data_IF_695565562401
#
_entry.id   IF_695565562401
#
_cell.length_a   1.000
_cell.length_b   1.000
_cell.length_c   1.000
_cell.angle_alpha   90.00
_cell.angle_beta   90.00
_cell.angle_gamma   90.00
#
_symmetry.space_group_name_H-M   'P 1'
#
loop_
_entity.id
_entity.type
_entity.pdbx_description
1 polymer ?
#
# COMPACT_ATOMS: atom_id res chain seq x y z
N UNK A 1 18.17 -12.28 -28.55
CA UNK A 1 17.57 -10.70 -27.97
C UNK A 1 17.33 -9.53 -29.29
N UNK A 2 18.20 -9.60 -30.15
CA UNK A 2 17.64 -8.48 -31.20
C UNK A 2 16.58 -9.49 -32.40
N UNK A 3 16.85 -10.39 -32.85
CA UNK A 3 16.26 -10.71 -33.64
C UNK A 3 14.38 -11.10 -33.04
N UNK A 4 14.58 -11.72 -31.63
CA UNK A 4 13.43 -11.73 -30.88
C UNK A 4 12.53 -10.47 -30.86
N UNK A 5 13.32 -9.12 -30.35
CA UNK A 5 12.80 -8.11 -30.98
C UNK A 5 12.57 -8.02 -32.09
N UNK A 6 12.68 -8.02 -33.16
CA UNK A 6 12.47 -7.46 -34.85
C UNK A 6 11.35 -8.86 -34.84
N UNK A 7 11.33 -9.78 -34.68
CA UNK A 7 10.51 -10.47 -34.66
C UNK A 7 8.51 -10.13 -33.68
N UNK A 8 8.76 -9.60 -32.92
CA UNK A 8 8.03 -9.25 -31.95
C UNK A 8 7.16 -7.79 -32.86
N UNK A 9 8.57 -7.39 -33.37
CA UNK A 9 7.61 -5.73 -33.78
C UNK A 9 7.08 -6.06 -35.32
N UNK A 10 7.45 -7.23 -35.81
CA UNK A 10 6.57 -7.67 -37.24
C UNK A 10 5.47 -7.86 -36.82
N UNK A 11 5.47 -8.90 -35.76
CA UNK A 11 3.48 -9.25 -35.37
C UNK A 11 2.75 -7.70 -34.80
N UNK A 12 3.72 -6.47 -34.08
CA UNK A 12 2.71 -5.80 -33.96
C UNK A 12 1.33 -5.53 -34.87
N UNK A 13 0.20 -5.50 -34.91
CA UNK A 13 -0.26 -4.80 -35.69
C UNK A 13 0.10 -3.37 -36.04
N UNK A 14 -0.32 -3.22 -37.21
CA UNK A 14 -0.04 -2.25 -37.89
C UNK A 14 -0.49 -0.70 -37.75
N UNK A 15 -2.22 -0.46 -36.98
CA UNK A 15 -2.36 0.50 -36.47
C UNK A 15 -1.86 1.21 -35.03
N UNK A 16 -1.27 -0.05 -34.47
CA UNK A 16 -0.52 0.27 -33.13
C UNK A 16 0.64 0.74 -33.57
N UNK A 17 1.56 0.38 -34.89
CA UNK A 17 2.88 0.65 -34.29
C UNK A 17 2.81 2.60 -35.15
N UNK A 18 1.34 2.78 -35.66
CA UNK A 18 1.28 3.92 -35.92
C UNK A 18 -0.11 4.53 -35.03
N UNK A 19 -0.26 4.33 -34.19
CA UNK A 19 -1.24 5.07 -33.45
C UNK A 19 -0.43 6.19 -32.84
N UNK A 20 -1.14 7.02 -32.24
CA UNK A 20 -1.00 8.14 -31.51
C UNK A 20 -1.53 8.51 -30.22
N UNK A 21 -2.73 7.14 -29.49
CA UNK A 21 -3.14 7.18 -28.44
C UNK A 21 -1.88 6.44 -27.56
N UNK A 22 -1.69 7.01 -26.32
CA UNK A 22 -0.43 6.79 -25.22
C UNK A 22 -0.44 5.70 -24.47
N UNK A 23 -2.03 5.41 -24.81
CA UNK A 23 -2.05 3.59 -23.98
C UNK A 23 -1.93 2.53 -24.93
N UNK A 24 -2.38 3.03 -26.49
CA UNK A 24 -2.15 1.64 -27.42
C UNK A 24 -0.48 1.59 -27.42
N UNK A 25 0.51 2.72 -27.55
CA UNK A 25 1.91 2.91 -28.04
C UNK A 25 2.46 2.45 -26.32
N UNK A 26 1.93 2.30 -25.31
CA UNK A 26 2.52 1.60 -23.92
C UNK A 26 2.23 0.25 -24.53
N UNK A 27 1.14 -0.40 -25.04
CA UNK A 27 1.13 -1.80 -25.32
C UNK A 27 1.67 -2.61 -26.15
N UNK A 28 2.03 -1.51 -27.47
CA UNK A 28 3.18 -1.51 -28.25
C UNK A 28 4.97 -1.73 -27.91
N UNK A 29 4.92 -0.92 -26.58
CA UNK A 29 6.28 -0.84 -26.12
C UNK A 29 6.21 -2.21 -24.97
N UNK A 30 5.40 -2.62 -24.30
CA UNK A 30 5.72 -3.93 -23.24
C UNK A 30 5.26 -5.18 -24.37
N UNK A 31 4.75 -5.00 -25.61
CA UNK A 31 4.92 -6.33 -26.52
C UNK A 31 6.02 -6.22 -27.05
N UNK A 32 6.52 -5.71 -27.59
CA UNK A 32 7.89 -5.43 -28.40
C UNK A 32 9.03 -5.54 -27.57
N UNK A 33 8.83 -4.99 -26.16
CA UNK A 33 10.12 -5.41 -25.36
C UNK A 33 10.21 -6.45 -24.74
N UNK A 34 8.92 -6.99 -24.29
CA UNK A 34 8.72 -8.14 -23.57
C UNK A 34 9.00 -7.43 -22.37
N UNK A 35 8.70 -6.40 -21.91
CA UNK A 35 9.05 -6.01 -20.40
C UNK A 35 8.22 -5.45 -20.07
N UNK A 36 7.51 -5.64 -18.17
CA UNK A 36 6.45 -4.82 -18.16
C UNK A 36 7.04 -3.58 -17.76
N UNK A 37 5.88 -2.33 -17.37
CA UNK A 37 6.34 -1.23 -16.67
C UNK A 37 6.83 -1.28 -15.30
N UNK A 38 7.61 -1.35 -15.21
CA UNK A 38 8.25 -1.65 -13.49
C UNK A 38 8.66 -0.16 -12.93
N UNK A 39 7.84 -0.08 -12.23
CA UNK A 39 8.02 0.92 -11.12
C UNK A 39 9.17 1.06 -10.29
N UNK A 40 9.92 2.08 -10.16
CA UNK A 40 11.44 2.05 -8.97
C UNK A 40 11.10 3.62 -8.43
N UNK A 41 11.92 3.42 -7.07
CA UNK A 41 11.60 5.06 -6.89
C UNK A 41 12.68 5.80 -7.31
N UNK A 42 12.71 6.93 -7.28
CA UNK A 42 13.32 7.96 -8.09
C UNK A 42 12.62 9.43 -7.09
N UNK A 43 14.49 9.62 -6.28
CA UNK A 43 14.45 10.58 -5.57
C UNK A 43 13.76 11.89 -6.20
N UNK A 44 14.05 12.14 -7.54
CA UNK A 44 14.03 13.32 -8.21
C UNK A 44 12.90 13.65 -8.60
N UNK A 45 11.76 12.56 -8.80
CA UNK A 45 10.35 12.31 -9.25
C UNK A 45 9.59 13.32 -7.60
N UNK A 46 8.62 14.20 -8.17
CA UNK A 46 7.53 14.50 -7.02
C UNK A 46 6.38 13.53 -6.96
N UNK A 47 6.67 12.16 -7.23
CA UNK A 47 5.95 11.18 -6.83
C UNK A 47 6.56 9.99 -6.25
N UNK A 48 8.09 10.22 -6.49
CA UNK A 48 9.36 9.29 -5.67
C UNK A 48 9.54 8.39 -6.26
N UNK A 49 8.91 7.77 -7.55
CA UNK A 49 8.50 6.91 -8.86
C UNK A 49 9.17 7.28 -9.81
N UNK A 50 9.23 6.39 -10.39
CA UNK A 50 9.62 6.61 -12.10
C UNK A 50 9.19 5.28 -12.40
N UNK A 51 8.63 4.96 -14.03
CA UNK A 51 8.74 3.77 -14.83
C UNK A 51 10.39 3.35 -15.98
N UNK A 52 10.35 2.54 -16.20
CA UNK A 52 11.71 2.14 -16.99
C UNK A 52 11.16 3.03 -18.65
N UNK A 53 10.53 4.04 -18.82
CA UNK A 53 10.56 4.41 -19.93
C UNK A 53 10.55 6.15 -19.42
N UNK A 54 10.55 6.95 -20.59
CA UNK A 54 10.77 8.61 -20.89
C UNK A 54 9.53 9.05 -20.42
N UNK A 55 8.45 8.90 -19.40
CA UNK A 55 7.18 9.62 -19.39
C UNK A 55 6.97 9.83 -17.94
N UNK A 56 6.66 10.69 -16.96
CA UNK A 56 6.16 10.93 -15.76
C UNK A 56 5.15 9.81 -15.76
N UNK A 57 5.72 9.90 -14.40
CA UNK A 57 4.99 8.61 -13.42
C UNK A 57 3.40 8.59 -13.30
N UNK A 58 2.92 9.91 -13.20
CA UNK A 58 1.24 10.18 -13.06
C UNK A 58 0.96 9.85 -14.43
N UNK A 59 1.09 10.10 -15.70
CA UNK A 59 1.09 9.79 -17.01
C UNK A 59 1.02 8.27 -17.65
N UNK A 60 2.08 7.55 -16.60
CA UNK A 60 2.32 5.87 -16.91
C UNK A 60 0.38 5.49 -15.88
N UNK A 61 0.78 5.91 -14.67
CA UNK A 61 -0.33 5.20 -13.95
C UNK A 61 -1.78 5.49 -14.58
N UNK A 62 -2.12 7.14 -14.74
CA UNK A 62 -3.03 7.09 -15.46
C UNK A 62 -3.66 6.26 -16.80
N UNK A 63 -2.72 5.81 -17.66
CA UNK A 63 -2.95 5.22 -18.62
C UNK A 63 -2.79 3.63 -18.52
N UNK A 64 -1.22 3.04 -17.60
CA UNK A 64 -1.83 2.14 -17.27
C UNK A 64 -3.11 1.40 -16.30
N UNK A 65 -3.97 2.12 -15.43
CA UNK A 65 -5.13 2.17 -14.93
C UNK A 65 -6.04 1.61 -15.96
N UNK A 66 -6.12 2.64 -17.05
CA UNK A 66 -7.09 2.86 -17.93
C UNK A 66 -6.89 1.61 -18.69
N UNK A 67 -5.88 1.27 -19.28
CA UNK A 67 -5.70 -0.54 -19.75
C UNK A 67 -6.07 -1.51 -19.36
N UNK A 68 -5.40 -1.66 -17.63
CA UNK A 68 -6.24 -2.45 -16.60
C UNK A 68 -7.90 -2.94 -16.23
N UNK A 69 -7.93 -1.23 -16.79
CA UNK A 69 -9.84 -1.54 -16.72
C UNK A 69 -10.50 -1.80 -17.62
N UNK A 70 -9.71 -2.40 -18.90
CA UNK A 70 -10.08 -3.11 -20.09
C UNK A 70 -9.46 -4.18 -20.25
N UNK A 71 -8.98 -4.84 -19.13
CA UNK A 71 -8.15 -6.10 -19.04
C UNK A 71 -6.96 -6.51 -19.97
N UNK A 72 -6.33 -5.64 -20.64
CA UNK A 72 -5.30 -5.73 -21.43
C UNK A 72 -3.83 -5.63 -20.79
N UNK A 73 -3.83 -4.94 -19.07
CA UNK A 73 -3.01 -4.76 -18.44
C UNK A 73 -3.22 -5.62 -17.60
N UNK A 74 -2.85 -6.29 -16.05
CA UNK A 74 -2.36 -6.61 -14.80
C UNK A 74 -1.19 -5.90 -14.21
N UNK A 75 -1.96 -5.70 -12.85
CA UNK A 75 -1.32 -4.55 -11.93
C UNK A 75 -0.60 -5.78 -11.09
N UNK A 76 0.67 -5.55 -10.36
CA UNK A 76 1.45 -6.16 -9.48
C UNK A 76 1.71 -5.27 -8.74
N UNK A 77 1.84 -5.37 -7.49
CA UNK A 77 1.95 -4.12 -6.15
C UNK A 77 3.37 -3.69 -5.99
N UNK A 78 3.32 -2.13 -5.94
CA UNK A 78 5.01 -1.76 -5.57
C UNK A 78 4.93 -1.59 -4.07
N UNK A 79 3.83 -0.40 -4.18
CA UNK A 79 4.12 0.10 -2.77
C UNK A 79 2.93 1.04 -2.58
N UNK A 80 2.39 1.81 -1.64
CA UNK A 80 1.61 2.52 -0.67
C UNK A 80 1.90 3.89 -0.43
N UNK A 81 1.87 5.25 -0.82
CA UNK A 81 2.31 6.45 -0.68
C UNK A 81 1.00 7.38 -0.21
N UNK A 82 1.47 8.03 0.72
CA UNK A 82 0.56 9.15 1.16
C UNK A 82 0.86 10.26 0.01
N UNK A 83 -0.28 11.16 -0.14
CA UNK A 83 -0.61 12.32 -1.43
C UNK A 83 -0.57 13.34 -0.61
N UNK A 84 0.11 14.55 -0.89
CA UNK A 84 -0.80 15.59 -1.06
C UNK A 84 -2.13 15.87 -1.68
N UNK A 85 -2.67 16.44 -0.56
CA UNK A 85 -3.91 17.06 -0.82
C UNK A 85 -4.60 17.99 -2.25
N UNK A 86 -3.04 18.70 -2.19
CA UNK A 86 -3.15 20.30 -2.82
C UNK A 86 -2.31 20.04 -3.76
N UNK A 87 -1.22 19.17 -4.36
CA UNK A 87 -0.13 19.25 -5.09
C UNK A 87 -0.04 17.95 -5.95
N UNK A 88 -0.88 16.78 -4.93
CA UNK A 88 -0.15 15.48 -5.74
C UNK A 88 0.94 14.43 -5.34
N UNK A 89 1.74 15.67 -4.89
CA UNK A 89 2.99 15.02 -4.67
C UNK A 89 3.00 14.05 -3.39
N UNK A 90 3.87 12.85 -3.67
CA UNK A 90 4.38 11.80 -2.25
C UNK A 90 5.32 12.79 -1.71
N UNK A 91 5.89 13.37 -1.64
CA UNK A 91 6.99 13.88 -0.56
C UNK A 91 6.54 14.95 0.37
N UNK A 92 5.81 13.88 1.38
CA UNK A 92 5.39 14.49 2.75
C UNK A 92 6.26 13.75 3.54
N UNK A 93 6.69 14.83 4.48
CA UNK A 93 7.92 15.02 5.73
C UNK A 93 6.76 14.48 6.86
N UNK A 94 7.53 13.41 7.65
CA UNK A 94 6.36 13.13 8.63
C UNK A 94 7.11 13.93 9.93
N UNK A 95 6.27 14.46 10.74
CA UNK A 95 6.98 15.01 12.03
C UNK A 95 5.69 14.89 12.71
N UNK A 96 6.64 15.27 14.19
CA UNK A 96 5.98 15.55 15.21
C UNK A 96 5.48 16.68 15.04
N UNK A 97 4.40 17.11 15.73
CA UNK A 97 3.84 18.43 16.00
C UNK A 97 2.87 18.69 17.12
N UNK A 98 2.55 20.09 17.74
CA UNK A 98 2.25 20.59 18.23
C UNK A 98 0.44 20.77 18.56
N UNK A 99 -0.31 19.88 18.83
CA UNK A 99 -1.78 19.48 19.07
C UNK A 99 -2.34 21.32 18.67
N UNK A 100 -2.18 21.97 19.28
CA UNK A 100 -2.84 23.56 19.49
C UNK A 100 -2.23 24.66 18.27
N UNK A 101 -0.97 24.39 17.32
CA UNK A 101 0.09 25.11 16.85
C UNK A 101 0.07 25.10 15.75
N UNK A 102 0.59 23.49 15.21
CA UNK A 102 1.18 22.39 14.54
C UNK A 102 2.70 23.07 14.20
N UNK A 103 3.22 23.73 15.65
CA UNK A 103 4.65 23.96 15.45
C UNK A 103 5.12 21.95 16.17
N UNK A 104 6.60 21.93 15.43
CA UNK A 104 7.60 20.84 15.38
C UNK A 104 8.49 21.54 16.43
N UNK A 105 8.10 22.90 17.06
CA UNK A 105 9.25 23.10 17.80
C UNK A 105 8.80 22.30 19.50
N UNK A 106 9.81 21.83 19.51
CA UNK A 106 8.99 20.66 20.51
C UNK A 106 10.22 20.09 21.43
N UNK A 107 10.37 19.86 22.72
CA UNK A 107 10.70 19.75 23.62
C UNK A 107 10.72 19.11 25.06
N UNK A 108 11.44 17.48 24.71
CA UNK A 108 11.06 16.90 25.98
C UNK A 108 11.26 17.20 27.26
N UNK A 109 10.27 17.51 28.43
CA UNK A 109 10.90 17.35 29.65
C UNK A 109 10.41 16.59 30.94
N UNK A 110 11.11 16.04 31.17
CA UNK A 110 10.54 15.39 32.61
C UNK A 110 10.27 15.80 33.59
N UNK A 111 8.78 15.60 34.17
CA UNK A 111 8.14 16.06 35.17
C UNK A 111 8.27 14.74 36.28
N UNK A 112 8.46 16.20 37.40
CA UNK A 112 8.64 15.13 38.83
C UNK A 112 7.09 15.74 39.34
N UNK A 113 6.63 14.81 40.40
CA UNK A 113 5.61 14.60 40.61
C UNK A 113 6.31 14.59 42.75
N UNK A 114 5.80 15.48 43.33
CA UNK A 114 6.45 15.85 44.56
C UNK A 114 4.92 15.17 45.54
N UNK A 115 5.27 14.49 46.62
CA UNK A 115 3.67 13.35 47.18
C UNK A 115 3.42 14.34 48.11
N UNK A 116 4.44 14.95 48.93
CA UNK A 116 3.84 15.53 50.46
C UNK A 116 2.71 16.75 49.74
N UNK A 117 2.91 17.67 48.95
CA UNK A 117 2.76 18.70 48.24
C UNK A 117 1.82 18.41 47.12
N UNK A 118 1.52 16.99 46.54
CA UNK A 118 1.01 16.66 45.47
C UNK A 118 1.01 18.09 44.47
N UNK A 119 1.83 18.77 44.20
CA UNK A 119 2.64 19.43 42.66
C UNK A 119 3.64 18.76 42.29
N UNK A 120 3.04 18.96 41.00
CA UNK A 120 3.45 18.42 39.68
C UNK A 120 4.10 19.30 38.41
N UNK A 121 5.32 19.24 38.05
CA UNK A 121 6.01 20.49 37.05
C UNK A 121 6.76 19.78 36.36
N UNK A 122 7.79 20.37 35.29
CA UNK A 122 9.14 20.30 34.41
C UNK A 122 10.29 20.18 35.77
N UNK A 123 11.11 18.98 36.03
CA UNK A 123 12.60 18.80 36.89
C UNK A 123 13.44 20.18 37.00
N UNK A 124 12.83 21.10 35.72
CA UNK A 124 14.12 21.77 35.65
C UNK A 124 13.42 23.44 36.87
N UNK A 125 12.01 23.41 37.36
CA UNK A 125 11.63 24.40 38.33
C UNK A 125 12.07 23.66 39.92
N UNK A 126 12.09 22.35 39.91
CA UNK A 126 12.71 21.50 40.85
C UNK A 126 14.06 21.97 41.41
N UNK A 127 14.76 21.80 40.32
CA UNK A 127 16.54 21.83 40.39
C UNK A 127 17.02 23.47 40.74
N UNK A 128 17.48 23.39 41.81
CA UNK A 128 18.81 24.31 42.52
C UNK A 128 20.29 24.09 42.69
N UNK A 129 21.06 24.28 42.14
CA UNK A 129 21.99 23.58 42.22
C UNK A 129 22.31 21.83 41.89
N UNK A 130 22.98 21.50 43.34
CA UNK A 130 22.66 20.05 43.09
C UNK A 130 21.21 19.36 43.91
N UNK A 131 20.29 20.09 44.05
CA UNK A 131 19.09 19.77 45.17
C UNK A 131 18.34 19.97 44.19
N UNK A 132 17.30 19.06 44.64
CA UNK A 132 15.82 19.20 44.54
C UNK A 132 15.17 19.82 44.89
N UNK A 133 14.38 21.02 44.71
CA UNK A 133 13.54 21.54 45.91
C UNK A 133 12.07 21.46 45.25
N UNK A 134 10.87 21.53 46.07
CA UNK A 134 9.48 21.94 45.30
C UNK A 134 9.86 23.53 45.64
N UNK A 135 9.25 23.76 44.27
CA UNK A 135 8.97 24.95 44.12
C UNK A 135 7.55 25.84 44.73
N UNK A 136 6.35 24.71 44.87
CA UNK A 136 5.32 24.65 45.66
C UNK A 136 5.27 25.04 47.19
N UNK A 137 6.27 24.25 47.83
CA UNK A 137 6.65 24.03 49.58
C UNK A 137 7.89 24.14 49.82
N UNK A 138 8.54 24.38 49.22
CA UNK A 138 9.98 24.38 49.16
C UNK A 138 11.22 23.39 49.88
N UNK A 139 10.15 22.36 50.09
CA UNK A 139 11.18 21.00 50.70
C UNK A 139 11.80 20.47 49.63
N UNK A 140 12.89 20.20 49.92
CA UNK A 140 14.09 19.70 49.17
C UNK A 140 13.65 18.08 49.17
N UNK A 141 13.52 17.48 47.94
CA UNK A 141 13.41 16.00 47.76
C UNK A 141 14.64 14.89 47.51
N UNK A 142 14.69 14.36 48.74
CA UNK A 142 15.72 13.70 48.66
C UNK A 142 15.73 12.15 48.22
N UNK A 143 14.46 11.50 48.54
CA UNK A 143 14.34 10.14 48.40
C UNK A 143 13.21 9.52 47.04
N UNK A 144 13.75 9.41 46.35
CA UNK A 144 13.07 8.44 44.96
C UNK A 144 12.28 7.62 45.62
N UNK A 145 10.65 7.44 45.36
CA UNK A 145 9.67 6.85 45.44
C UNK A 145 9.29 6.48 46.90
N UNK A 146 9.94 7.93 47.72
CA UNK A 146 9.13 8.42 48.94
C UNK A 146 9.05 9.85 49.49
N UNK A 147 9.66 10.77 48.33
CA UNK A 147 9.33 11.81 48.48
C UNK A 147 8.81 12.23 46.88
N UNK A 148 9.47 11.76 46.21
CA UNK A 148 8.77 11.86 44.70
C UNK A 148 8.52 10.90 43.73
N UNK A 149 8.22 10.86 42.35
CA UNK A 149 8.38 10.48 41.40
C UNK A 149 8.39 11.17 40.17
N UNK A 150 8.75 10.03 39.13
CA UNK A 150 8.87 10.76 37.71
C UNK A 150 7.44 10.09 36.41
N UNK A 151 6.39 10.90 37.00
CA UNK A 151 5.01 10.13 36.42
C UNK A 151 4.94 10.30 35.03
N UNK A 152 6.38 10.60 34.08
CA UNK A 152 6.69 10.34 33.02
C UNK A 152 7.54 11.68 32.20
N UNK A 153 7.38 11.88 30.91
CA UNK A 153 8.36 12.68 29.80
C UNK A 153 6.61 13.10 29.46
N UNK A 154 7.17 14.97 29.56
CA UNK A 154 5.91 15.70 28.92
C UNK A 154 6.39 16.45 27.80
N UNK A 155 6.33 16.27 26.22
CA UNK A 155 5.98 17.03 25.32
C UNK A 155 5.69 18.68 25.43
N UNK A 156 6.93 19.27 25.51
CA UNK A 156 6.14 20.75 25.91
C UNK A 156 6.69 22.09 24.55
N UNK A 157 5.85 22.42 23.58
CA UNK A 157 5.81 22.88 22.46
C UNK A 157 6.16 24.59 22.97
N UNK A 158 7.39 25.00 22.34
CA UNK A 158 8.38 25.86 22.64
C UNK A 158 7.92 27.33 22.03
N UNK A 159 7.17 27.54 21.07
CA UNK A 159 6.28 28.07 20.50
C UNK A 159 4.84 28.81 21.44
N UNK A 160 3.83 27.77 22.09
CA UNK A 160 3.13 28.38 22.39
C UNK A 160 2.51 27.77 24.12
N UNK A 161 4.11 27.02 24.50
CA UNK A 161 3.85 26.50 25.86
C UNK A 161 2.80 25.20 26.20
N UNK A 162 2.58 24.52 25.09
CA UNK A 162 1.54 23.58 25.53
C UNK A 162 2.42 22.42 25.62
N UNK A 163 1.51 21.82 26.88
CA UNK A 163 2.43 20.74 27.28
C UNK A 163 1.13 19.15 27.07
N UNK A 164 2.03 18.11 26.57
CA UNK A 164 1.04 16.86 26.52
C UNK A 164 1.65 15.76 26.57
N UNK A 165 1.39 14.46 26.97
CA UNK A 165 1.94 13.53 26.92
C UNK A 165 2.78 12.90 25.74
N UNK A 166 1.81 12.95 24.49
CA UNK A 166 1.96 12.19 23.13
C UNK A 166 1.51 13.40 22.22
N UNK A 167 2.79 13.73 21.42
CA UNK A 167 2.64 15.26 20.47
C UNK A 167 1.67 14.36 19.10
N UNK A 168 1.05 15.17 18.42
CA UNK A 168 0.56 14.70 17.06
C UNK A 168 1.23 14.54 15.95
N UNK A 169 1.30 13.40 15.25
CA UNK A 169 2.12 13.28 14.06
C UNK A 169 1.08 14.15 12.85
N UNK A 170 1.93 14.96 12.02
CA UNK A 170 1.28 16.03 10.98
C UNK A 170 1.97 15.26 9.47
N UNK A 171 1.94 15.69 8.34
CA UNK A 171 2.69 15.64 7.35
C UNK A 171 2.84 17.26 6.85
N UNK A 172 3.99 17.60 6.15
CA UNK A 172 4.13 18.65 5.53
C UNK A 172 4.54 18.51 4.24
N UNK A 173 4.37 18.89 2.82
CA UNK A 173 4.26 18.39 2.02
C UNK A 173 5.93 19.49 1.53
N UNK A 174 7.02 18.73 0.75
CA UNK A 174 7.99 19.29 0.46
C UNK A 174 8.20 20.27 -0.55
N UNK A 175 7.28 19.90 -1.75
CA UNK A 175 7.14 20.81 -2.90
C UNK A 175 6.18 21.86 -2.59
N UNK A 176 5.25 21.97 -2.15
CA UNK A 176 4.14 23.22 -1.66
C UNK A 176 3.92 23.66 -0.20
N UNK A 177 4.51 23.17 0.80
CA UNK A 177 4.81 23.79 2.13
C UNK A 177 3.08 23.30 2.46
N UNK A 178 2.09 22.41 2.04
CA UNK A 178 0.93 22.07 2.12
C UNK A 178 1.03 20.82 3.49
N UNK A 179 0.27 21.48 4.59
CA UNK A 179 0.06 20.69 5.82
C UNK A 179 -0.67 19.99 5.60
N UNK A 180 -1.02 18.38 6.33
CA UNK A 180 -2.04 17.25 6.23
C UNK A 180 -1.72 16.72 7.31
N UNK A 181 -3.27 16.75 8.32
CA UNK A 181 -3.23 15.59 9.69
C UNK A 181 -2.73 14.48 8.73
N UNK A 182 -2.09 13.36 9.95
CA UNK A 182 -2.19 12.13 9.93
C UNK A 182 -3.16 10.92 9.54
N UNK A 183 -4.50 12.02 10.04
CA UNK A 183 -5.47 10.70 9.68
C UNK A 183 -6.30 11.22 8.41
N UNK A 184 -5.77 12.16 8.16
CA UNK A 184 -7.01 12.67 6.99
C UNK A 184 -5.66 12.27 5.67
N UNK A 185 -4.56 12.16 5.59
CA UNK A 185 -3.57 11.77 4.52
C UNK A 185 -3.67 10.55 3.56
N UNK A 186 -4.83 11.34 2.36
CA UNK A 186 -5.17 10.10 1.45
C UNK A 186 -3.75 9.16 1.05
N UNK A 187 -4.33 7.87 0.60
CA UNK A 187 -3.37 7.02 0.20
C UNK A 187 -3.40 6.87 -1.16
N UNK A 188 -2.46 6.54 -1.85
CA UNK A 188 -2.52 6.04 -3.41
C UNK A 188 -1.29 4.73 -3.71
N UNK A 189 -1.84 3.66 -4.05
CA UNK A 189 -0.99 2.57 -4.60
C UNK A 189 -0.67 3.06 -5.96
N UNK A 190 1.15 2.27 -5.77
CA UNK A 190 1.71 2.34 -6.93
C UNK A 190 1.90 0.62 -7.75
N UNK A 191 2.12 0.28 -9.14
CA UNK A 191 1.72 -0.75 -9.37
C UNK A 191 2.82 -0.86 -10.27
N UNK A 192 3.96 -1.76 -10.59
CA UNK A 192 4.33 -2.62 -11.93
C UNK A 192 2.97 -3.55 -12.67
N UNK A 193 3.40 -2.87 -14.08
CA UNK A 193 2.51 -3.25 -15.27
C UNK A 193 2.83 -4.26 -16.42
N UNK A 194 1.48 -5.65 -16.02
CA UNK A 194 2.27 -6.55 -17.07
C UNK A 194 1.32 -6.44 -18.24
N UNK A 195 1.49 -7.14 -19.49
CA UNK A 195 0.71 -7.40 -20.53
C UNK A 195 -0.10 -8.49 -20.27
N UNK A 196 -0.83 -8.63 -20.53
CA UNK A 196 -1.96 -9.66 -20.04
C UNK A 196 -2.57 -10.57 -21.48
N UNK A 197 -2.68 -12.02 -21.59
CA UNK A 197 -3.26 -12.81 -22.85
C UNK A 197 -4.00 -11.47 -23.58
N UNK A 198 -4.60 -10.88 -23.31
CA UNK A 198 -5.75 -9.90 -24.18
C UNK A 198 -5.02 -9.25 -24.42
N UNK A 199 -4.15 -8.20 -23.76
CA UNK A 199 -3.54 -7.45 -24.23
C UNK A 199 -2.74 -7.96 -25.19
N UNK A 200 -1.64 -9.06 -25.06
CA UNK A 200 -1.13 -9.64 -26.29
C UNK A 200 -1.63 -9.50 -27.71
N UNK A 201 -3.10 -10.42 -27.73
CA UNK A 201 -3.75 -10.32 -28.99
C UNK A 201 -4.27 -9.06 -28.91
N UNK A 202 -4.46 -8.11 -28.08
CA UNK A 202 -4.77 -7.24 -28.69
C UNK A 202 -3.86 -5.64 -29.95
N UNK A 203 -2.42 -6.01 -29.45
CA UNK A 203 -0.95 -5.91 -29.86
C UNK A 203 -1.06 -6.58 -30.75
N UNK A 204 -1.03 -7.95 -31.51
CA UNK A 204 -1.04 -8.88 -32.97
C UNK A 204 -2.07 -8.24 -33.27
N UNK A 205 -3.70 -7.91 -33.22
CA UNK A 205 -4.58 -8.05 -34.00
C UNK A 205 -5.43 -6.52 -33.91
N UNK A 206 -4.63 -5.62 -33.37
CA UNK A 206 -5.58 -3.94 -33.29
C UNK A 206 -6.61 -4.08 -32.49
N UNK A 207 -7.13 -3.47 -32.60
CA UNK A 207 -8.90 -2.65 -32.37
C UNK A 207 -9.79 -3.89 -32.62
N UNK A 208 -9.74 -4.14 -33.53
CA UNK A 208 -10.82 -5.47 -34.00
C UNK A 208 -10.65 -6.39 -33.16
N UNK A 209 -9.59 -6.78 -32.37
CA UNK A 209 -9.56 -7.74 -31.24
C UNK A 209 -11.03 -7.80 -30.19
N UNK A 210 -10.91 -6.37 -29.66
CA UNK A 210 -11.56 -6.00 -28.30
C UNK A 210 -13.21 -6.49 -28.82
N UNK A 211 -13.12 -6.23 -29.86
CA UNK A 211 -14.61 -6.35 -30.73
C UNK A 211 -15.09 -7.76 -30.50
N UNK A 212 -14.57 -8.87 -30.69
CA UNK A 212 -14.75 -10.44 -30.27
C UNK A 212 -14.31 -10.87 -28.69
N UNK A 213 -13.30 -10.02 -28.27
CA UNK A 213 -13.06 -10.60 -26.94
C UNK A 213 -14.28 -10.07 -26.01
N UNK A 214 -15.30 -9.17 -26.11
CA UNK A 214 -16.19 -8.39 -25.55
C UNK A 214 -17.30 -9.92 -25.77
N UNK A 215 -17.27 -10.22 -26.54
CA UNK A 215 -18.13 -11.58 -26.40
C UNK A 215 -17.43 -12.93 -26.90
N UNK A 216 -16.50 -13.37 -25.47
CA UNK A 216 -16.20 -14.43 -25.10
C UNK A 216 -17.16 -15.48 -24.99
N UNK A 217 -17.13 -16.27 -26.72
CA UNK A 217 -17.92 -17.56 -26.37
C UNK A 217 -17.88 -18.20 -25.34
N UNK A 218 -18.76 -18.49 -24.27
CA UNK A 218 -18.91 -18.94 -23.96
C UNK A 218 -18.76 -21.09 -24.59
N UNK A 219 -17.60 -21.62 -24.11
CA UNK A 219 -18.37 -22.72 -25.08
C UNK A 219 -19.92 -23.53 -24.38
N UNK A 220 -20.22 -22.61 -23.78
CA UNK A 220 -21.37 -23.46 -23.40
C UNK A 220 -22.54 -22.49 -24.53
N UNK A 221 -22.24 -21.46 -25.14
CA UNK A 221 -22.79 -19.78 -26.03
C UNK A 221 -22.99 -20.49 -27.19
N UNK A 222 -21.60 -21.33 -27.84
CA UNK A 222 -21.39 -22.12 -29.36
C UNK A 222 -23.29 -22.15 -29.57
N UNK A 223 -23.92 -21.45 -30.82
CA UNK A 223 -24.30 -22.31 -31.72
C UNK A 223 -24.33 -23.69 -31.97
N UNK A 224 -24.84 -24.61 -31.61
CA UNK A 224 -25.01 -25.97 -31.76
C UNK A 224 -24.49 -26.61 -33.35
N UNK A 225 -24.54 -25.93 -33.94
CA UNK A 225 -24.02 -26.19 -35.22
C UNK A 225 -22.50 -26.09 -35.53
N UNK A 226 -21.73 -24.89 -35.04
CA UNK A 226 -20.67 -25.08 -34.48
C UNK A 226 -19.97 -25.87 -33.45
N UNK A 227 -20.33 -26.75 -32.77
CA UNK A 227 -20.34 -27.95 -31.65
C UNK A 227 -20.73 -28.90 -32.70
N UNK A 228 -18.81 -29.41 -33.43
CA UNK A 228 -18.47 -30.38 -34.32
C UNK A 228 -19.04 -32.13 -33.47
N UNK A 229 -20.03 -32.56 -33.73
CA UNK A 229 -20.51 -33.94 -33.12
C UNK A 229 -19.44 -35.01 -33.19
N UNK A 230 -18.95 -35.32 -32.09
CA UNK A 230 -17.87 -36.18 -31.96
C UNK A 230 -18.75 -37.45 -32.54
N UNK A 231 -18.80 -38.05 -33.69
CA UNK A 231 -19.03 -39.37 -34.42
C UNK A 231 -18.62 -40.05 -33.95
N UNK A 232 -19.96 -40.97 -33.10
CA UNK A 232 -19.57 -42.29 -32.33
C UNK A 232 -19.78 -42.97 -33.54
N UNK A 233 -18.13 -44.43 -33.38
CA UNK A 233 -18.59 -45.20 -34.33
C UNK A 233 -17.77 -45.35 -35.62
N UNK A 234 -16.61 -45.35 -35.35
CA UNK A 234 -15.70 -45.89 -36.67
C UNK A 234 -14.49 -46.61 -36.00
N UNK A 235 -14.17 -47.74 -35.97
CA UNK A 235 -13.16 -48.71 -35.20
C UNK A 235 -11.75 -48.25 -35.16
N UNK A 236 -11.50 -47.07 -34.50
CA UNK A 236 -9.73 -47.72 -34.29
C UNK A 236 -9.06 -48.73 -33.80
N UNK A 237 -8.62 -49.41 -34.36
CA UNK A 237 -7.73 -50.60 -34.36
C UNK A 237 -6.82 -50.55 -32.77
N UNK A 238 -6.75 -51.21 -31.45
CA UNK A 238 -5.76 -50.68 -30.38
C UNK A 238 -4.69 -50.56 -31.39
N UNK A 239 -3.92 -49.64 -31.08
CA UNK A 239 -2.88 -49.81 -30.52
C UNK A 239 -2.20 -49.20 -29.87
N UNK A 240 -1.44 -50.14 -29.11
CA UNK A 240 -1.08 -49.84 -27.37
C UNK A 240 -0.03 -48.78 -27.19
N UNK A 241 -0.94 -48.25 -26.40
CA UNK A 241 0.39 -46.93 -26.01
C UNK A 241 0.61 -47.33 -24.83
N UNK A 242 2.43 -47.15 -24.68
CA UNK A 242 2.87 -47.82 -23.35
C UNK A 242 3.01 -46.56 -22.62
N UNK A 243 1.77 -46.17 -21.52
CA UNK A 243 1.31 -45.42 -20.46
C UNK A 243 0.57 -46.20 -19.35
N UNK A 244 1.14 -46.47 -18.94
CA UNK A 244 0.26 -47.17 -17.50
C UNK A 244 0.07 -45.38 -16.80
N UNK A 245 -1.43 -45.48 -16.19
CA UNK A 245 -1.49 -44.67 -15.32
C UNK A 245 -1.42 -45.29 -13.92
N UNK A 246 -0.72 -45.22 -12.58
CA UNK A 246 -0.69 -45.80 -11.59
C UNK A 246 -1.71 -45.28 -11.11
N UNK A 247 -2.93 -45.94 -9.99
CA UNK A 247 -3.75 -45.48 -9.39
C UNK A 247 -3.03 -45.11 -7.99
N UNK A 248 -3.63 -43.69 -7.65
CA UNK A 248 -3.42 -43.53 -6.08
C UNK A 248 -5.18 -42.75 -5.69
N UNK A 249 -5.98 -43.24 -5.09
CA UNK A 249 -7.24 -42.52 -4.78
C UNK A 249 -7.37 -41.34 -4.00
N UNK A 250 -8.18 -40.75 -5.20
CA UNK A 250 -8.99 -39.55 -3.79
C UNK A 250 -10.11 -39.78 -3.15
N UNK A 251 -9.32 -40.29 -2.00
CA UNK A 251 -10.94 -40.38 -0.85
C UNK A 251 -10.44 -40.68 0.21
N UNK A 252 -10.10 -39.41 0.72
CA UNK A 252 -10.09 -39.02 2.34
C UNK A 252 -8.52 -38.02 2.30
N UNK A 253 -9.30 -36.55 2.80
CA UNK A 253 -8.76 -34.96 3.35
C UNK A 253 -9.53 -34.75 2.52
N UNK A 254 -10.54 -34.50 2.73
CA UNK A 254 -11.45 -32.70 2.89
C UNK A 254 -11.90 -32.71 4.20
N UNK A 255 -11.25 -31.79 5.03
CA UNK A 255 -11.34 -31.74 6.56
C UNK A 255 -10.06 -31.46 7.00
N UNK A 256 -9.24 -30.66 6.69
CA UNK A 256 -8.32 -29.79 7.61
C UNK A 256 -7.21 -28.79 6.72
N UNK A 257 -8.10 -27.33 7.03
CA UNK A 257 -6.86 -26.22 6.58
C UNK A 257 -7.73 -25.00 7.09
N UNK A 258 -9.06 -24.97 7.32
CA UNK A 258 -10.42 -24.33 7.90
C UNK A 258 -9.94 -24.16 9.32
N UNK A 259 -8.70 -24.60 10.07
CA UNK A 259 -9.06 -24.83 11.56
C UNK A 259 -7.63 -23.73 11.99
N UNK A 260 -7.09 -23.10 10.86
CA UNK A 260 -5.28 -22.71 11.33
C UNK A 260 -5.75 -21.26 11.64
N UNK A 261 -7.23 -20.70 10.83
CA UNK A 261 -7.06 -18.85 10.78
C UNK A 261 -7.60 -18.64 11.98
N UNK A 262 -8.87 -18.98 12.67
CA UNK A 262 -9.48 -18.52 13.82
C UNK A 262 -9.37 -18.57 15.00
N UNK A 263 -7.73 -19.14 15.15
CA UNK A 263 -7.16 -19.24 16.38
C UNK A 263 -6.67 -18.27 16.88
N UNK A 264 -6.21 -17.45 16.42
CA UNK A 264 -5.18 -15.79 16.19
C UNK A 264 -6.00 -14.79 16.93
N UNK A 265 -7.30 -14.95 16.01
CA UNK A 265 -7.94 -13.26 16.72
C UNK A 265 -8.62 -13.75 17.70
N UNK A 266 -8.46 -14.40 18.99
CA UNK A 266 -8.66 -14.76 20.64
C UNK A 266 -7.68 -14.59 21.53
N UNK A 267 -6.36 -14.07 21.22
CA UNK A 267 -5.53 -14.08 21.94
C UNK A 267 -4.84 -12.34 22.38
N UNK A 268 -5.85 -11.38 21.66
CA UNK A 268 -5.21 -10.27 22.23
C UNK A 268 -6.54 -9.16 22.61
N UNK A 269 -7.60 -9.72 22.80
CA UNK A 269 -9.11 -8.98 23.65
C UNK A 269 -8.47 -9.36 25.18
N UNK A 270 -8.06 -8.16 25.49
CA UNK A 270 -8.06 -7.76 27.27
C UNK A 270 -9.37 -7.03 27.13
N UNK A 271 -10.33 -8.09 28.76
CA UNK A 271 -11.22 -7.30 28.59
C UNK A 271 -11.31 -6.11 29.01
N UNK A 272 -12.55 -5.46 29.13
CA UNK A 272 -13.10 -4.13 28.99
C UNK A 272 -13.36 -3.71 30.93
N UNK A 273 -13.13 -2.92 31.59
CA UNK A 273 -13.54 -3.48 33.13
C UNK A 273 -15.17 -3.20 32.88
N UNK A 274 -15.59 -4.06 33.84
CA UNK A 274 -17.39 -3.82 34.03
C UNK A 274 -17.64 -2.56 34.78
N UNK A 275 -18.66 -1.63 34.43
CA UNK A 275 -18.92 -0.25 35.28
C UNK A 275 -19.45 -0.88 36.34
N UNK A 276 -18.90 -0.21 37.74
CA UNK A 276 -19.62 -0.46 39.33
C UNK A 276 -21.28 0.64 39.22
N UNK A 277 -21.58 -0.32 39.00
CA UNK A 277 -23.11 1.01 39.45
C UNK A 277 -22.84 1.57 41.05
N UNK A 278 -23.36 2.72 40.76
CA UNK A 278 -23.59 3.88 41.72
C UNK A 278 -25.27 3.54 42.43
N UNK A 279 -25.46 3.21 43.89
CA UNK A 279 -26.89 3.28 44.20
C UNK A 279 -27.59 4.54 44.56
N UNK A 280 -28.55 4.99 43.84
CA UNK A 280 -29.79 6.33 44.39
C UNK A 280 -29.92 7.34 44.40
#
# INVERSE_FOLDING_TARGET
MIREFQDRRERLDRDLLFSEDLGEQLIGRLFVSNRPLTAGYDPRSRNLVAYDVPLAANIVIREAEALCSHGLLKREFFDRFHVCPRCESFRLHVREECVKCRSSHLKDEQYLHHFSCAFQGPEDDFRQEDSLICPKCRQELTHFGFDYDRPGTMVVCQDCAHAVSDPTIGFVCVDCGGHVDSDAASTRDVYTYHLTDQGKGFAEHGRSFLGYARHALRFAELPLELVCPQRRGEEVQRRESPFHPSEYSLSERIGDHLGAWRANLRASARPLPRDVAHPA
#
